data_IF_090341478156
#
_entry.id   IF_090341478156
#
_cell.length_a   1.000
_cell.length_b   1.000
_cell.length_c   1.000
_cell.angle_alpha   90.00
_cell.angle_beta   90.00
_cell.angle_gamma   90.00
#
_symmetry.space_group_name_H-M   'P 1'
#
loop_
_entity.id
_entity.type
_entity.pdbx_description
1 polymer ?
#
# COMPACT_ATOMS: atom_id res chain seq x y z
N UNK A 1 5.06 51.73 -11.46
CA UNK A 1 3.69 51.87 -10.45
C UNK A 1 3.91 50.38 -9.95
N UNK A 2 4.93 49.83 -9.49
CA UNK A 2 4.66 48.03 -9.44
C UNK A 2 5.63 47.19 -8.08
N UNK A 3 6.15 48.60 -7.23
CA UNK A 3 6.81 48.07 -6.37
C UNK A 3 6.08 48.10 -5.32
N UNK A 4 4.58 48.17 -5.04
CA UNK A 4 3.56 47.91 -4.19
C UNK A 4 3.34 46.70 -3.71
N UNK A 5 3.16 46.32 -5.23
CA UNK A 5 2.41 44.61 -5.08
C UNK A 5 3.52 43.80 -4.80
N UNK A 6 4.90 43.66 -4.54
CA UNK A 6 6.37 43.15 -4.19
C UNK A 6 6.21 42.89 -2.67
N UNK A 7 5.91 43.71 -2.23
CA UNK A 7 5.15 43.96 -0.84
C UNK A 7 4.61 42.97 0.05
N UNK A 8 3.30 42.81 -0.83
CA UNK A 8 2.84 41.99 -0.39
C UNK A 8 2.56 40.62 -0.74
N UNK A 9 3.35 40.32 -2.08
CA UNK A 9 3.31 38.72 -1.61
C UNK A 9 4.65 37.97 -1.23
N UNK A 10 5.61 39.28 -0.83
CA UNK A 10 6.81 38.81 0.50
C UNK A 10 5.53 38.73 1.40
N UNK A 11 5.12 38.68 2.27
CA UNK A 11 4.30 38.72 3.43
C UNK A 11 3.52 37.21 3.68
N UNK A 12 2.84 37.07 2.32
CA UNK A 12 2.09 35.81 1.89
C UNK A 12 2.76 34.77 1.70
N UNK A 13 4.04 34.77 1.59
CA UNK A 13 5.34 33.73 1.45
C UNK A 13 5.42 33.14 2.71
N UNK A 14 6.00 34.26 3.21
CA UNK A 14 6.32 33.92 5.24
C UNK A 14 5.43 33.12 5.67
N UNK A 15 4.20 33.13 5.29
CA UNK A 15 2.87 32.40 6.56
C UNK A 15 2.76 31.27 5.83
N UNK A 16 2.59 30.72 4.55
CA UNK A 16 2.90 29.93 3.28
C UNK A 16 3.63 28.88 3.75
N UNK A 17 4.92 29.36 4.31
CA UNK A 17 6.21 28.35 4.40
C UNK A 17 6.03 27.67 5.67
N UNK A 18 5.48 28.44 7.06
CA UNK A 18 5.44 28.18 8.31
C UNK A 18 4.25 27.01 8.31
N UNK A 19 3.41 27.41 8.17
CA UNK A 19 2.16 26.27 7.92
C UNK A 19 2.92 25.13 7.23
N UNK A 20 3.66 24.86 6.04
CA UNK A 20 3.99 23.60 5.09
C UNK A 20 5.21 22.84 6.35
N UNK A 21 5.56 23.62 7.16
CA UNK A 21 6.81 22.94 8.09
C UNK A 21 6.43 22.39 8.99
N UNK A 22 5.10 23.08 9.97
CA UNK A 22 4.29 22.45 11.20
C UNK A 22 3.50 21.13 10.60
N UNK A 23 2.49 20.99 9.30
CA UNK A 23 2.22 19.81 9.02
C UNK A 23 2.87 18.67 8.73
N UNK A 24 4.17 19.31 8.25
CA UNK A 24 4.44 17.79 7.56
C UNK A 24 5.47 17.31 8.73
N UNK A 25 5.97 17.87 9.76
CA UNK A 25 6.34 17.39 11.09
C UNK A 25 5.04 16.57 12.05
N UNK A 26 4.02 17.26 11.72
CA UNK A 26 2.63 16.22 12.60
C UNK A 26 2.29 15.09 11.79
N UNK A 27 2.24 15.49 10.36
CA UNK A 27 1.81 13.58 9.80
C UNK A 27 3.07 12.92 10.06
N UNK A 28 4.65 13.38 9.77
CA UNK A 28 5.45 12.49 10.11
C UNK A 28 5.59 12.11 11.78
N UNK A 29 4.76 12.80 12.59
CA UNK A 29 5.17 12.42 13.75
C UNK A 29 3.82 11.41 14.09
N UNK A 30 2.42 11.70 13.30
CA UNK A 30 1.36 10.36 13.32
C UNK A 30 1.98 9.47 12.69
N UNK A 31 2.42 9.35 11.62
CA UNK A 31 2.77 8.57 10.71
C UNK A 31 3.60 7.37 11.59
N UNK A 32 4.55 8.33 12.66
CA UNK A 32 5.87 7.52 13.21
C UNK A 32 5.17 6.92 14.64
N UNK A 33 4.38 7.41 15.12
CA UNK A 33 3.33 7.05 16.04
C UNK A 33 2.59 5.35 15.87
N UNK A 34 1.91 5.71 14.71
CA UNK A 34 0.52 4.00 14.44
C UNK A 34 1.94 3.70 13.59
N UNK A 35 3.15 3.54 13.04
CA UNK A 35 3.82 2.47 12.50
C UNK A 35 4.91 1.83 13.97
N UNK A 36 5.00 2.65 14.71
CA UNK A 36 5.46 1.87 16.56
C UNK A 36 4.25 0.89 16.67
N UNK A 37 3.22 1.95 17.12
CA UNK A 37 1.90 1.16 17.17
C UNK A 37 2.08 -0.12 17.01
N UNK A 38 2.02 -0.24 15.55
CA UNK A 38 1.35 -1.58 14.74
C UNK A 38 2.79 -2.23 15.13
N UNK A 39 4.12 -1.98 14.81
CA UNK A 39 4.78 -2.82 15.09
C UNK A 39 5.10 -3.45 16.45
N UNK A 40 5.04 -2.59 17.70
CA UNK A 40 4.18 -3.14 19.01
C UNK A 40 3.05 -3.87 19.64
N UNK A 41 2.29 -3.98 18.47
CA UNK A 41 1.04 -5.00 18.55
C UNK A 41 1.63 -6.51 17.87
N UNK A 42 2.19 -5.90 16.26
CA UNK A 42 2.73 -7.35 15.55
C UNK A 42 3.98 -8.52 16.71
N UNK A 43 4.93 -7.08 17.33
CA UNK A 43 5.61 -7.79 18.28
C UNK A 43 5.05 -8.55 19.36
N UNK A 44 4.29 -8.33 19.91
CA UNK A 44 3.23 -8.43 21.40
C UNK A 44 2.82 -9.78 20.58
N UNK A 45 2.04 -10.20 19.37
CA UNK A 45 1.56 -11.47 18.77
C UNK A 45 2.34 -12.35 18.79
N UNK A 46 3.39 -12.06 17.99
CA UNK A 46 4.31 -13.00 17.51
C UNK A 46 5.08 -13.72 19.14
N UNK A 47 5.10 -12.75 19.54
CA UNK A 47 5.70 -13.04 21.06
C UNK A 47 4.87 -14.01 21.99
N UNK A 48 3.29 -14.72 21.86
CA UNK A 48 1.68 -14.86 21.78
C UNK A 48 2.28 -16.33 21.27
N UNK A 49 2.72 -15.97 20.00
CA UNK A 49 2.96 -17.33 19.12
C UNK A 49 4.37 -18.02 19.72
N UNK A 50 5.04 -17.35 20.08
CA UNK A 50 6.51 -18.52 20.42
C UNK A 50 6.20 -18.77 21.43
N UNK A 51 5.10 -18.54 22.46
CA UNK A 51 4.99 -19.30 23.80
C UNK A 51 3.35 -20.27 23.41
N UNK A 52 2.98 -20.80 22.67
CA UNK A 52 2.26 -21.55 21.75
C UNK A 52 2.41 -22.09 20.31
N UNK A 53 3.20 -22.90 20.50
CA UNK A 53 3.73 -23.54 19.36
C UNK A 53 2.74 -24.58 18.97
N UNK A 54 1.82 -24.75 17.72
CA UNK A 54 1.23 -25.77 17.06
C UNK A 54 1.84 -26.41 16.91
N UNK A 55 1.26 -27.64 16.56
CA UNK A 55 2.35 -28.97 15.78
C UNK A 55 1.61 -28.93 14.47
N UNK A 56 2.29 -28.06 13.57
CA UNK A 56 1.70 -28.72 12.14
C UNK A 56 2.36 -29.94 11.74
N UNK A 57 1.27 -30.89 11.10
CA UNK A 57 2.27 -32.03 10.64
C UNK A 57 2.09 -31.79 8.94
N UNK A 58 2.98 -30.66 8.71
CA UNK A 58 3.59 -30.90 7.17
C UNK A 58 4.44 -29.76 7.83
N UNK A 59 5.35 -30.06 6.66
CA UNK A 59 6.70 -28.90 7.12
C UNK A 59 6.64 -27.67 5.81
N UNK A 60 5.84 -28.08 4.79
CA UNK A 60 5.62 -26.99 4.00
C UNK A 60 4.86 -26.10 4.20
N UNK A 61 3.64 -26.25 4.79
CA UNK A 61 2.74 -25.03 5.61
C UNK A 61 3.50 -24.67 6.75
N UNK A 62 4.42 -25.04 7.39
CA UNK A 62 5.04 -24.12 8.56
C UNK A 62 5.97 -23.03 7.83
N UNK A 63 6.66 -22.90 7.03
CA UNK A 63 7.17 -21.90 6.11
C UNK A 63 6.57 -21.01 5.93
N UNK A 64 5.67 -21.65 5.25
CA UNK A 64 4.66 -20.20 4.52
C UNK A 64 3.77 -19.74 5.54
N UNK A 65 3.44 -20.13 6.45
CA UNK A 65 2.45 -19.36 7.60
C UNK A 65 3.59 -18.75 9.02
N UNK A 66 5.34 -18.89 8.27
CA UNK A 66 6.03 -18.16 9.27
C UNK A 66 6.01 -16.74 8.56
N UNK A 67 6.30 -16.48 7.86
CA UNK A 67 6.84 -15.14 6.46
C UNK A 67 5.53 -14.31 6.11
N UNK A 68 4.28 -15.41 6.33
CA UNK A 68 2.81 -14.37 5.73
C UNK A 68 2.51 -13.30 7.14
N UNK A 69 2.96 -13.41 8.13
CA UNK A 69 2.31 -11.88 8.90
C UNK A 69 3.82 -11.01 8.45
N UNK A 70 5.15 -11.41 8.18
CA UNK A 70 5.97 -10.05 7.59
C UNK A 70 5.60 -9.36 6.49
N UNK A 71 5.05 -10.34 5.78
CA UNK A 71 4.27 -9.39 4.49
C UNK A 71 3.15 -8.85 4.52
N UNK A 72 2.28 -9.27 5.61
CA UNK A 72 1.13 -8.27 6.08
C UNK A 72 1.16 -6.95 6.56
N UNK A 73 2.59 -6.88 7.15
CA UNK A 73 3.11 -6.00 7.91
C UNK A 73 3.60 -4.44 7.17
N UNK A 74 4.46 -5.48 6.51
CA UNK A 74 5.38 -4.60 4.99
C UNK A 74 4.18 -3.79 4.51
N UNK A 75 2.60 -4.62 4.03
CA UNK A 75 2.40 -3.89 3.16
C UNK A 75 1.25 -2.92 3.69
N UNK A 76 0.99 -3.32 5.24
CA UNK A 76 0.40 -1.78 6.18
C UNK A 76 1.53 -0.66 6.62
N UNK A 77 2.63 -0.81 6.58
CA UNK A 77 3.85 0.24 6.95
C UNK A 77 3.71 1.27 5.11
N UNK A 78 4.00 0.53 4.49
CA UNK A 78 3.67 0.67 3.05
C UNK A 78 2.30 1.54 2.49
N UNK A 79 1.32 1.06 2.83
CA UNK A 79 0.00 1.66 2.84
C UNK A 79 -0.43 3.07 4.10
N UNK A 80 0.21 3.13 5.27
CA UNK A 80 0.34 4.32 6.23
C UNK A 80 1.25 5.20 5.31
N UNK A 81 2.59 4.79 4.48
CA UNK A 81 3.36 6.14 4.16
C UNK A 81 2.75 6.42 3.16
N UNK A 82 2.27 5.62 1.88
CA UNK A 82 1.65 6.45 0.66
C UNK A 82 0.24 7.25 1.37
N UNK A 83 -0.49 6.82 2.99
CA UNK A 83 -2.13 8.11 2.99
C UNK A 83 -0.88 8.77 3.46
N UNK A 84 0.15 8.96 4.31
CA UNK A 84 0.38 10.15 4.74
C UNK A 84 1.20 11.21 3.64
N UNK A 85 1.66 10.39 2.43
CA UNK A 85 1.94 11.19 1.01
C UNK A 85 0.82 11.93 0.50
N UNK A 86 -0.07 11.19 0.49
CA UNK A 86 -1.22 11.60 -0.38
C UNK A 86 -2.37 12.43 0.57
N UNK A 87 -2.28 12.20 1.65
CA UNK A 87 -3.07 13.21 2.76
C UNK A 87 -1.89 14.73 2.99
N UNK A 88 -0.51 14.52 2.99
CA UNK A 88 0.00 15.43 2.92
C UNK A 88 -0.04 16.45 1.52
N UNK A 89 -0.24 16.21 0.15
CA UNK A 89 -0.76 16.65 -0.80
C UNK A 89 -2.04 17.07 -0.85
N UNK A 90 -3.08 16.70 -0.38
CA UNK A 90 -4.69 17.01 -0.36
C UNK A 90 -4.25 17.98 0.26
N UNK A 91 -3.89 18.54 1.58
CA UNK A 91 -3.81 19.88 2.37
C UNK A 91 -3.19 20.75 1.80
N UNK A 92 -2.36 20.83 1.11
CA UNK A 92 -1.34 21.37 0.16
C UNK A 92 -2.35 22.13 -0.99
N UNK A 93 -2.86 21.07 -1.68
CA UNK A 93 -4.32 21.68 -2.76
C UNK A 93 -5.35 22.32 -2.24
N UNK A 94 -5.91 22.09 -0.71
CA UNK A 94 -6.94 22.84 -0.21
C UNK A 94 -6.55 24.22 0.12
N UNK A 95 -5.02 24.05 0.55
CA UNK A 95 -4.31 25.34 1.25
C UNK A 95 -4.23 26.61 -0.44
N UNK A 96 -3.92 26.07 -1.44
CA UNK A 96 -3.77 26.76 -2.42
C UNK A 96 -5.05 27.34 -3.29
N UNK A 97 -5.93 26.63 -2.64
CA UNK A 97 -7.36 26.79 -3.43
C UNK A 97 -7.01 26.51 -5.39
N UNK A 98 -5.87 26.17 -5.71
CA UNK A 98 -5.88 25.93 -7.28
C UNK A 98 -5.83 23.99 -6.89
N UNK A 99 -7.28 23.62 -7.31
CA UNK A 99 -6.49 22.24 -8.38
C UNK A 99 -6.68 22.09 -9.62
N UNK A 100 -5.90 21.59 -10.04
CA UNK A 100 -6.01 21.01 -12.05
C UNK A 100 -7.32 21.24 -12.34
N UNK A 101 -7.78 20.05 -12.04
CA UNK A 101 -9.11 20.11 -12.46
C UNK A 101 -9.77 19.09 -11.20
N UNK A 102 -11.02 19.16 -11.43
CA UNK A 102 -11.40 18.37 -10.56
C UNK A 102 -11.74 17.01 -10.34
N UNK A 103 -11.29 16.03 -11.76
CA UNK A 103 -10.59 15.02 -11.24
C UNK A 103 -9.76 14.56 -10.79
N UNK A 104 -8.42 15.71 -10.32
CA UNK A 104 -7.43 15.34 -9.37
C UNK A 104 -7.81 15.20 -8.24
N UNK A 105 -8.63 16.01 -7.86
CA UNK A 105 -9.46 15.75 -6.52
C UNK A 105 -9.80 14.78 -6.07
N UNK A 106 -11.00 14.33 -7.13
CA UNK A 106 -11.75 12.77 -6.92
C UNK A 106 -10.27 11.49 -7.04
N UNK A 107 -9.03 11.15 -7.72
CA UNK A 107 -8.40 10.63 -7.75
C UNK A 107 -7.58 10.61 -6.29
N UNK A 108 -6.98 11.72 -5.72
CA UNK A 108 -6.49 11.49 -4.30
C UNK A 108 -6.95 11.19 -3.24
N UNK A 109 -8.44 11.16 -3.48
CA UNK A 109 -9.39 10.81 -2.25
C UNK A 109 -9.89 9.25 -2.53
N UNK A 110 -9.54 8.92 -3.85
CA UNK A 110 -9.60 7.71 -4.01
C UNK A 110 -8.13 6.54 -3.39
N UNK A 111 -7.38 7.66 -3.68
CA UNK A 111 -6.26 6.77 -3.23
C UNK A 111 -5.67 6.41 -1.71
N UNK A 112 -6.02 7.85 -1.08
CA UNK A 112 -6.34 7.67 0.44
C UNK A 112 -7.01 6.82 1.00
N UNK A 113 -8.26 6.53 0.40
CA UNK A 113 -9.86 5.88 0.56
C UNK A 113 -8.46 4.28 0.34
N UNK A 114 -8.11 4.33 -0.50
CA UNK A 114 -7.73 2.95 -0.73
C UNK A 114 -6.57 2.48 0.19
N UNK A 115 -5.54 3.42 0.28
CA UNK A 115 -4.23 3.20 1.33
C UNK A 115 -4.93 3.44 2.89
N UNK A 116 -6.11 4.11 3.49
CA UNK A 116 -6.70 3.67 4.47
C UNK A 116 -7.63 2.12 4.78
N UNK A 117 -8.37 1.78 3.46
CA UNK A 117 -8.84 0.53 3.47
C UNK A 117 -7.44 -0.90 3.37
N UNK A 118 -6.95 -0.64 2.70
CA UNK A 118 -5.75 -1.49 3.04
C UNK A 118 -5.33 -1.75 3.81
N UNK A 119 -4.59 -0.62 4.86
CA UNK A 119 -4.80 -0.61 5.99
C UNK A 119 -5.23 -1.24 7.43
N UNK A 120 -6.14 -0.92 7.23
CA UNK A 120 -7.23 -1.70 8.36
C UNK A 120 -7.55 -2.71 7.98
N UNK A 121 -8.01 -3.06 6.85
CA UNK A 121 -8.26 -4.66 5.90
C UNK A 121 -7.27 -5.75 6.18
N UNK A 122 -5.73 -4.83 5.75
CA UNK A 122 -4.50 -6.08 6.26
C UNK A 122 -4.03 -5.86 7.46
N UNK A 123 -4.64 -4.86 8.69
CA UNK A 123 -4.47 -4.74 9.94
C UNK A 123 -5.30 -5.97 10.90
N UNK A 124 -6.85 -5.97 9.95
CA UNK A 124 -7.50 -7.20 10.41
C UNK A 124 -7.55 -8.62 9.86
N UNK A 125 -6.82 -8.54 8.78
CA UNK A 125 -6.10 -9.94 8.26
C UNK A 125 -5.15 -11.02 9.16
N UNK A 126 -3.94 -9.93 9.73
CA UNK A 126 -3.18 -9.98 10.56
C UNK A 126 -3.40 -10.83 11.76
N UNK A 127 -4.53 -9.74 12.49
CA UNK A 127 -5.41 -10.50 14.01
C UNK A 127 -6.07 -11.85 13.42
N UNK A 128 -6.56 -11.76 12.30
CA UNK A 128 -7.71 -12.76 11.85
C UNK A 128 -6.76 -14.37 11.66
N UNK A 129 -5.33 -13.98 11.26
CA UNK A 129 -4.41 -15.39 11.07
C UNK A 129 -3.82 -15.64 12.23
N UNK A 130 -3.74 -14.53 12.62
CA UNK A 130 -3.04 -14.54 14.52
C UNK A 130 -3.86 -15.22 15.76
N UNK A 131 -5.24 -15.12 15.32
CA UNK A 131 -6.07 -15.73 16.48
C UNK A 131 -6.50 -17.33 16.23
N UNK A 132 -6.00 -17.58 17.10
CA UNK A 132 -6.55 -19.43 16.96
C UNK A 132 -7.31 -19.97 16.91
N UNK A 133 -8.72 -19.33 17.34
CA UNK A 133 -10.14 -19.97 16.99
C UNK A 133 -10.65 -19.33 15.81
N UNK A 134 -10.13 -18.46 15.36
CA UNK A 134 -10.16 -18.08 14.05
C UNK A 134 -10.00 -18.14 12.72
N UNK A 135 -8.80 -18.76 12.94
CA UNK A 135 -8.41 -19.72 11.50
C UNK A 135 -8.77 -20.76 11.38
N UNK A 136 -9.92 -21.34 11.96
CA UNK A 136 -10.54 -22.54 11.44
C UNK A 136 -12.07 -21.81 10.43
N UNK A 137 -12.28 -20.34 10.17
CA UNK A 137 -13.46 -20.79 9.62
C UNK A 137 -12.80 -19.53 8.24
N UNK A 138 -13.79 -19.72 7.49
CA UNK A 138 -13.72 -19.54 5.99
C UNK A 138 -13.57 -18.31 5.75
N UNK A 139 -13.55 -17.67 6.29
CA UNK A 139 -12.90 -15.93 6.18
C UNK A 139 -12.06 -15.94 6.20
N UNK A 140 -10.87 -16.66 6.93
CA UNK A 140 -9.36 -16.96 6.92
C UNK A 140 -8.88 -17.87 5.72
N UNK A 141 -9.64 -17.70 4.84
CA UNK A 141 -9.35 -18.81 3.47
C UNK A 141 -8.50 -17.79 3.09
N UNK A 142 -7.80 -18.46 1.94
CA UNK A 142 -6.70 -18.36 0.87
C UNK A 142 -7.60 -17.07 -0.01
N UNK A 143 -8.84 -17.69 -0.24
CA UNK A 143 -9.42 -17.51 -1.34
C UNK A 143 -9.92 -16.27 -1.05
N UNK A 144 -10.38 -15.15 0.29
CA UNK A 144 -11.04 -14.12 0.75
C UNK A 144 -9.63 -13.03 0.49
N UNK A 145 -8.50 -13.42 1.04
CA UNK A 145 -7.59 -13.08 0.92
C UNK A 145 -7.19 -12.74 -0.33
N UNK A 146 -7.25 -13.42 -1.56
CA UNK A 146 -7.07 -13.02 -3.28
C UNK A 146 -8.14 -12.28 -3.61
N UNK A 147 -9.16 -12.20 -3.21
CA UNK A 147 -10.20 -11.65 -3.84
C UNK A 147 -10.09 -10.10 -3.26
N UNK A 148 -9.56 -9.89 -1.96
CA UNK A 148 -9.42 -8.65 -1.32
C UNK A 148 -8.02 -8.36 -2.07
N UNK A 149 -6.76 -8.65 -2.25
CA UNK A 149 -5.89 -8.01 -2.84
C UNK A 149 -5.97 -7.79 -3.94
N UNK A 150 -6.82 -8.18 -5.11
CA UNK A 150 -7.22 -8.05 -6.68
C UNK A 150 -8.03 -7.15 -6.31
N UNK A 151 -9.13 -6.71 -5.33
CA UNK A 151 -9.94 -5.53 -5.60
C UNK A 151 -9.43 -4.16 -4.90
N UNK A 152 -8.29 -4.53 -4.08
CA UNK A 152 -7.40 -3.45 -3.52
C UNK A 152 -6.46 -3.09 -4.87
N UNK A 153 -6.54 -3.97 -5.73
CA UNK A 153 -5.23 -3.58 -6.65
C UNK A 153 -6.11 -3.20 -7.92
N UNK A 154 -7.04 -3.56 -8.03
CA UNK A 154 -7.95 -2.76 -8.80
C UNK A 154 -8.03 -1.07 -8.79
N UNK A 155 -8.82 -0.43 -7.29
CA UNK A 155 -8.58 0.45 -6.81
C UNK A 155 -7.38 1.30 -6.79
N UNK A 156 -6.85 0.87 -6.57
CA UNK A 156 -5.08 1.25 -6.40
C UNK A 156 -4.70 1.90 -8.04
N UNK A 157 -4.68 0.54 -8.74
CA UNK A 157 -4.64 1.15 -9.83
C UNK A 157 -5.12 2.36 -10.44
N UNK A 158 -6.67 2.11 -10.57
CA UNK A 158 -7.69 2.63 -10.69
C UNK A 158 -7.56 4.34 -10.06
N UNK A 159 -6.96 4.34 -9.16
CA UNK A 159 -6.60 5.82 -8.47
C UNK A 159 -5.34 6.46 -9.11
N UNK A 160 -3.95 5.80 -9.11
CA UNK A 160 -3.04 5.95 -10.20
C UNK A 160 -3.09 6.02 -11.82
N UNK A 161 -3.72 5.55 -11.92
CA UNK A 161 -4.38 6.13 -13.46
C UNK A 161 -5.25 7.24 -13.85
N UNK A 162 -6.20 7.72 -12.88
CA UNK A 162 -6.76 9.03 -12.97
C UNK A 162 -5.76 9.79 -12.66
N UNK A 163 -5.01 9.41 -11.68
CA UNK A 163 -4.06 10.69 -11.31
C UNK A 163 -2.73 11.27 -12.54
N UNK A 164 -2.45 9.90 -13.22
CA UNK A 164 -1.20 9.95 -14.37
C UNK A 164 -1.94 10.99 -15.32
N UNK A 165 -3.65 10.73 -15.87
CA UNK A 165 -3.84 11.26 -17.15
C UNK A 165 -3.92 13.00 -16.33
N UNK A 166 -4.41 13.27 -15.28
CA UNK A 166 -4.79 14.45 -14.78
C UNK A 166 -2.98 15.57 -14.86
N UNK A 167 -1.87 14.66 -14.54
CA UNK A 167 -1.01 15.55 -15.25
C UNK A 167 -0.89 15.96 -16.47
N UNK A 168 -0.36 17.22 -16.79
CA UNK A 168 -0.10 17.69 -17.74
C UNK A 168 1.52 17.20 -18.45
N UNK A 169 1.35 16.75 -19.67
CA UNK A 169 2.34 16.19 -20.24
C UNK A 169 3.72 17.34 -19.86
N UNK A 170 3.64 18.16 -19.78
CA UNK A 170 4.55 19.65 -19.45
C UNK A 170 5.80 19.20 -18.37
N UNK A 171 5.25 18.48 -17.30
CA UNK A 171 6.03 17.88 -16.32
C UNK A 171 7.04 16.73 -16.61
N UNK A 172 7.02 16.03 -18.07
CA UNK A 172 7.64 15.11 -18.86
C UNK A 172 8.81 16.38 -19.22
N UNK A 173 8.53 17.29 -19.85
CA UNK A 173 9.30 18.23 -19.82
C UNK A 173 10.19 19.06 -19.85
N UNK A 174 10.39 19.12 -17.94
CA UNK A 174 11.35 19.85 -17.19
C UNK A 174 11.09 21.39 -17.18
N UNK A 175 10.11 21.88 -17.89
CA UNK A 175 9.81 23.20 -17.73
C UNK A 175 8.80 23.42 -16.80
N UNK A 176 8.99 23.37 -15.05
CA UNK A 176 8.90 23.83 -13.99
C UNK A 176 8.46 25.64 -13.61
N UNK A 177 8.16 26.12 -14.71
CA UNK A 177 8.07 27.71 -14.77
C UNK A 177 7.17 28.09 -13.72
N UNK A 178 6.03 27.64 -13.89
CA UNK A 178 4.83 27.93 -13.14
C UNK A 178 4.09 27.50 -12.33
N UNK A 179 4.88 26.67 -11.45
CA UNK A 179 4.45 25.36 -10.13
C UNK A 179 5.29 26.28 -9.18
N UNK A 180 4.75 26.77 -8.27
CA UNK A 180 5.70 26.77 -7.15
C UNK A 180 6.23 25.58 -6.30
N UNK A 181 5.32 24.32 -6.56
CA UNK A 181 5.97 23.06 -5.51
C UNK A 181 5.85 22.09 -6.84
N UNK A 182 7.09 22.42 -7.77
CA UNK A 182 7.59 21.25 -9.06
C UNK A 182 8.05 20.21 -8.44
N UNK A 183 8.86 20.35 -7.60
CA UNK A 183 9.96 19.65 -7.36
C UNK A 183 9.49 18.48 -6.35
N UNK A 184 8.51 19.17 -4.82
CA UNK A 184 7.10 17.67 -4.45
C UNK A 184 7.04 17.39 -4.97
N UNK A 185 5.76 17.53 -6.23
CA UNK A 185 5.06 17.05 -7.06
C UNK A 185 5.67 15.95 -7.36
N UNK A 186 7.03 16.37 -8.66
CA UNK A 186 7.66 15.35 -9.07
C UNK A 186 8.49 13.83 -8.54
N UNK A 187 8.67 14.43 -6.60
CA UNK A 187 8.88 13.28 -6.05
C UNK A 187 7.77 12.44 -5.70
N UNK A 188 6.61 12.90 -5.69
CA UNK A 188 5.30 12.10 -5.69
C UNK A 188 4.91 11.28 -6.80
N UNK A 189 4.98 11.80 -8.10
CA UNK A 189 5.33 11.13 -9.54
C UNK A 189 6.13 9.92 -9.43
N UNK A 190 7.69 10.29 -9.39
CA UNK A 190 8.64 9.57 -9.47
C UNK A 190 8.11 8.07 -7.85
N UNK A 191 7.12 8.64 -7.50
CA UNK A 191 6.46 7.37 -6.70
C UNK A 191 5.41 6.60 -7.68
N UNK A 192 5.16 7.24 -8.02
CA UNK A 192 3.71 6.20 -9.38
C UNK A 192 4.33 5.86 -10.85
N UNK A 193 5.69 6.42 -11.30
CA UNK A 193 5.75 6.01 -12.53
C UNK A 193 6.94 4.53 -12.31
N UNK A 194 6.40 3.50 -12.76
CA UNK A 194 8.02 3.28 -13.39
C UNK A 194 8.26 2.96 -14.58
N UNK A 195 9.20 4.23 -14.70
CA UNK A 195 9.36 4.84 -16.22
C UNK A 195 10.54 5.42 -16.23
N UNK A 196 11.84 4.65 -15.87
CA UNK A 196 13.43 4.48 -17.01
C UNK A 196 13.73 6.39 -17.36
N UNK A 197 14.23 6.77 -16.48
CA UNK A 197 15.66 7.88 -16.76
C UNK A 197 16.73 7.70 -15.80
N UNK A 198 18.02 7.58 -16.05
CA UNK A 198 19.18 7.52 -15.62
C UNK A 198 19.40 9.25 -15.52
N UNK A 199 19.73 9.27 -14.07
CA UNK A 199 20.79 11.13 -13.75
C UNK A 199 20.17 11.53 -12.48
N UNK A 200 20.90 11.47 -11.59
CA UNK A 200 21.13 12.13 -9.95
C UNK A 200 19.90 12.04 -9.43
N UNK A 201 20.40 11.42 -8.45
CA UNK A 201 20.20 11.40 -6.49
C UNK A 201 18.66 12.20 -6.14
N UNK A 202 17.99 11.00 -6.29
CA UNK A 202 16.56 11.06 -5.28
C UNK A 202 15.78 9.52 -5.07
N UNK A 203 17.03 8.69 -4.17
CA UNK A 203 16.70 6.98 -4.62
C UNK A 203 16.10 6.47 -3.69
N UNK A 204 15.20 7.41 -2.37
CA UNK A 204 14.88 6.78 -1.32
C UNK A 204 12.94 6.80 -1.55
N UNK A 205 12.66 6.78 -2.80
CA UNK A 205 10.94 7.22 -2.64
C UNK A 205 10.94 6.57 -3.89
N UNK A 206 11.59 6.25 -5.15
CA UNK A 206 11.28 5.71 -6.67
C UNK A 206 11.52 3.52 -5.95
N UNK A 207 12.56 3.47 -5.09
CA UNK A 207 12.91 2.51 -4.59
C UNK A 207 11.37 1.40 -3.88
N UNK A 208 10.90 2.81 -2.72
CA UNK A 208 9.69 2.69 -2.08
C UNK A 208 8.52 1.75 -3.21
N UNK A 209 7.96 2.53 -4.08
CA UNK A 209 7.35 1.83 -4.96
C UNK A 209 7.64 0.37 -6.17
N UNK A 210 8.86 0.95 -6.37
CA UNK A 210 9.16 0.09 -7.22
C UNK A 210 9.02 -1.57 -6.16
N UNK A 211 9.72 -1.38 -4.62
CA UNK A 211 9.22 -2.50 -3.83
C UNK A 211 7.62 -2.61 -3.82
N UNK A 212 6.75 -1.80 -3.53
CA UNK A 212 5.52 -2.05 -3.22
C UNK A 212 4.79 -2.60 -4.25
N UNK A 213 5.06 -2.30 -5.63
CA UNK A 213 4.88 -3.12 -6.82
C UNK A 213 5.27 -4.56 -7.09
N UNK A 214 6.94 -4.70 -6.77
CA UNK A 214 7.21 -5.80 -6.54
C UNK A 214 6.43 -6.69 -5.54
N UNK A 215 6.23 -6.62 -4.12
CA UNK A 215 5.60 -7.33 -3.16
C UNK A 215 4.49 -7.41 -3.59
N UNK A 216 3.11 -6.60 -4.17
CA UNK A 216 2.19 -6.82 -4.58
C UNK A 216 2.01 -7.56 -5.69
N UNK A 217 2.95 -7.51 -6.68
CA UNK A 217 3.22 -8.65 -7.83
C UNK A 217 3.35 -9.85 -7.07
N UNK A 218 4.29 -9.89 -6.58
CA UNK A 218 5.20 -11.23 -5.97
C UNK A 218 4.12 -11.66 -4.52
N UNK A 219 3.21 -11.15 -4.28
CA UNK A 219 2.15 -11.80 -3.48
C UNK A 219 1.25 -12.28 -4.37
N UNK A 220 1.11 -11.61 -5.14
CA UNK A 220 -0.84 -12.35 -6.59
C UNK A 220 0.24 -13.85 -6.92
N UNK A 221 1.49 -13.71 -7.14
CA UNK A 221 2.54 -14.71 -7.59
C UNK A 221 2.37 -15.90 -7.17
N UNK A 222 2.59 -15.56 -5.51
CA UNK A 222 2.90 -16.62 -4.54
C UNK A 222 1.31 -17.03 -4.12
N UNK A 223 0.27 -16.39 -4.07
CA UNK A 223 -0.92 -16.78 -3.87
C UNK A 223 -1.85 -17.66 -5.00
N UNK A 224 -1.31 -17.08 -5.77
CA UNK A 224 -1.83 -17.86 -7.36
C UNK A 224 -0.89 -19.34 -7.35
N UNK A 225 0.25 -19.36 -6.78
CA UNK A 225 0.93 -20.76 -6.93
C UNK A 225 0.30 -21.22 -5.29
N UNK A 226 -0.23 -20.58 -4.86
CA UNK A 226 -0.48 -21.69 -3.62
C UNK A 226 -2.15 -21.81 -3.71
N UNK A 227 -2.89 -21.39 -4.68
CA UNK A 227 -4.13 -21.61 -5.04
C UNK A 227 -3.76 -22.79 -6.15
N UNK A 228 -2.84 -22.96 -6.80
CA UNK A 228 -2.49 -24.20 -7.70
C UNK A 228 -2.39 -25.23 -7.09
N UNK A 229 -1.24 -25.07 -6.14
CA UNK A 229 -1.21 -25.98 -5.40
C UNK A 229 -2.25 -27.07 -4.61
N UNK A 230 -3.22 -25.98 -3.83
CA UNK A 230 -4.42 -25.88 -3.42
C UNK A 230 -5.34 -26.95 -4.16
N UNK A 231 -5.24 -26.60 -5.17
CA UNK A 231 -6.33 -27.56 -6.52
C UNK A 231 -5.96 -28.60 -7.18
N UNK A 232 -4.47 -28.81 -7.29
CA UNK A 232 -4.00 -30.10 -7.36
C UNK A 232 -3.50 -30.80 -6.47
N UNK A 233 -4.12 -30.52 -5.00
CA UNK A 233 -3.77 -31.57 -4.03
C UNK A 233 -5.20 -32.03 -3.77
N UNK A 234 -6.30 -31.71 -3.54
CA UNK A 234 -7.60 -31.71 -3.69
C UNK A 234 -7.77 -32.27 -5.00
N UNK A 235 -7.69 -32.37 -5.87
CA UNK A 235 -7.27 -33.02 -7.17
C UNK A 235 -6.69 -35.13 -6.77
N UNK A 236 -5.85 -34.75 -6.24
CA UNK A 236 -5.33 -35.98 -5.79
C UNK A 236 -6.19 -37.06 -4.99
N UNK A 237 -6.91 -35.96 -4.18
CA UNK A 237 -7.47 -36.51 -3.42
C UNK A 237 -8.61 -37.11 -3.84
N UNK A 238 -9.29 -36.47 -4.57
CA UNK A 238 -10.91 -36.92 -5.17
C UNK A 238 -10.50 -38.29 -6.19
N UNK A 239 -9.19 -38.46 -7.01
CA UNK A 239 -8.70 -39.40 -7.96
C UNK A 239 -8.21 -40.26 -6.50
N UNK A 240 -7.84 -39.95 -5.37
CA UNK A 240 -7.55 -41.88 -4.77
C UNK A 240 -9.21 -41.91 -4.13
N UNK A 241 -10.41 -41.43 -3.73
CA UNK A 241 -11.20 -41.98 -3.53
C UNK A 241 -11.87 -42.44 -4.88
N UNK A 242 -12.00 -41.88 -5.75
CA UNK A 242 -12.64 -42.13 -6.81
C UNK A 242 -11.58 -43.77 -7.38
N UNK A 243 -10.28 -43.67 -7.18
CA UNK A 243 -9.55 -45.36 -7.63
C UNK A 243 -10.48 -46.22 -6.05
N UNK A 244 -10.30 -45.93 -5.41
CA UNK A 244 -10.97 -46.50 -4.31
C UNK A 244 -12.30 -47.54 -4.43
N UNK A 245 -13.19 -46.33 -4.60
CA UNK A 245 -14.81 -46.36 -5.60
C UNK A 245 -14.88 -47.47 -6.24
N UNK A 246 -13.67 -47.49 -7.56
CA UNK A 246 -13.87 -48.62 -8.65
C UNK A 246 -13.19 -50.19 -8.25
N UNK A 247 -12.24 -50.10 -7.09
CA UNK A 247 -11.66 -51.49 -6.63
C UNK A 247 -13.19 -52.37 -5.43
N UNK A 248 -13.60 -50.77 -5.06
CA UNK A 248 -14.93 -51.94 -3.94
C UNK A 248 -15.82 -52.41 -4.98
N UNK A 249 -16.26 -52.21 -6.33
CA UNK A 249 -17.16 -52.25 -7.10
C UNK A 249 -16.80 -53.83 -7.83
N UNK A 250 -15.79 -54.21 -8.33
CA UNK A 250 -15.51 -55.70 -8.46
C UNK A 250 -15.11 -56.51 -7.42
#
# INVERSE_FOLDING_TARGET
MDTVNDLSLSSRSSGASNVSSNLTSIISFLATILGVCYLSMLLWVINLFRMRPRVFKKDYSRHLQRYAPFVYVFIVVNSLAEAACAFWLFIQYIHQQTFPSSSSRSALELIIFCSCWTMFTAGVFTILFMHPTWSTHPVASVGSQTIWVILTLCVWVAGATILACELPSQFLTGRCASVVYCSQVRALFGLCSISLRVGDISFVCEALSLLETIVLTGAMITMVWIVRQSIREALKRVSRQLVVSMMLSR
#
